data_IF_202545531900
#
_entry.id   IF_202545531900
#
_cell.length_a   1.000
_cell.length_b   1.000
_cell.length_c   1.000
_cell.angle_alpha   90.00
_cell.angle_beta   90.00
_cell.angle_gamma   90.00
#
_symmetry.space_group_name_H-M   'P 1'
#
loop_
_entity.id
_entity.type
_entity.pdbx_description
1 polymer ?
#
# COMPACT_ATOMS: atom_id res chain seq x y z
N UNK A 1 24.19 -4.66 -2.10
CA UNK A 1 24.85 -5.48 -2.67
C UNK A 1 25.34 -6.38 -2.17
N UNK A 2 25.36 -7.70 -2.98
CA UNK A 2 26.43 -9.22 -2.31
C UNK A 2 27.68 -8.83 -3.19
N UNK A 3 27.89 -8.54 -4.39
CA UNK A 3 28.66 -8.36 -5.07
C UNK A 3 29.38 -6.83 -5.31
N UNK A 4 30.03 -6.40 -4.78
CA UNK A 4 30.56 -4.59 -4.92
C UNK A 4 30.45 -4.18 -6.11
N UNK A 5 30.99 -2.99 -6.57
CA UNK A 5 31.13 -1.97 -8.09
C UNK A 5 32.84 -2.00 -8.07
N UNK A 6 32.98 -2.80 -9.33
CA UNK A 6 34.65 -1.87 -9.76
C UNK A 6 34.34 -0.38 -9.99
N UNK A 7 35.44 0.31 -9.15
CA UNK A 7 35.65 1.57 -8.96
C UNK A 7 36.87 1.73 -9.68
N UNK A 8 37.80 3.12 -10.25
CA UNK A 8 39.21 2.90 -10.48
C UNK A 8 39.33 3.55 -8.86
N UNK A 9 41.06 3.21 -9.38
CA UNK A 9 41.99 4.41 -7.65
C UNK A 9 41.23 6.08 -7.63
N UNK A 10 40.84 6.20 -6.60
CA UNK A 10 40.40 7.59 -5.86
C UNK A 10 39.51 7.68 -4.92
N UNK A 11 39.01 9.22 -4.57
CA UNK A 11 38.64 9.44 -4.03
C UNK A 11 37.12 10.08 -4.15
N UNK A 12 36.17 9.00 -3.15
CA UNK A 12 35.02 9.23 -3.67
C UNK A 12 34.17 9.97 -2.73
N UNK A 13 33.04 10.58 -3.40
CA UNK A 13 31.57 10.96 -2.26
C UNK A 13 30.77 10.11 -2.36
N UNK A 14 30.23 9.10 -1.35
CA UNK A 14 28.84 8.36 -0.98
C UNK A 14 27.82 9.21 -0.68
N UNK A 15 26.60 9.79 -1.36
CA UNK A 15 25.30 10.24 -1.29
C UNK A 15 24.39 9.46 -0.71
N UNK A 16 23.78 9.30 0.40
CA UNK A 16 22.31 8.49 0.43
C UNK A 16 21.54 9.10 0.73
N UNK A 17 20.02 9.06 0.45
CA UNK A 17 18.95 9.93 0.80
C UNK A 17 17.92 8.97 1.26
N UNK A 18 17.25 9.20 2.08
CA UNK A 18 16.05 8.60 2.27
C UNK A 18 14.71 9.76 2.30
N UNK A 19 13.84 9.32 1.07
CA UNK A 19 13.09 10.29 0.66
C UNK A 19 11.65 10.05 2.03
N UNK A 20 10.88 11.46 2.74
CA UNK A 20 9.92 11.05 3.66
C UNK A 20 8.44 11.61 2.89
N UNK A 21 7.39 11.19 3.19
CA UNK A 21 6.00 11.35 3.08
C UNK A 21 5.86 12.91 2.76
N UNK A 22 6.04 13.78 3.95
CA UNK A 22 6.34 15.15 3.55
C UNK A 22 6.86 15.21 2.27
N UNK A 23 7.76 15.07 1.64
CA UNK A 23 8.48 15.34 0.40
C UNK A 23 9.93 15.77 0.70
N UNK A 24 10.65 15.85 2.02
CA UNK A 24 11.54 16.36 2.29
C UNK A 24 12.25 14.93 2.30
N UNK A 25 13.92 15.13 2.16
CA UNK A 25 14.60 13.65 1.91
C UNK A 25 15.76 13.81 3.09
N UNK A 26 16.28 13.22 3.73
CA UNK A 26 16.92 12.67 4.42
C UNK A 26 18.11 12.29 3.92
N UNK A 27 19.56 13.43 3.95
CA UNK A 27 20.63 12.70 3.12
C UNK A 27 21.72 12.87 4.13
N UNK A 28 22.41 11.99 3.88
CA UNK A 28 24.17 11.47 4.23
C UNK A 28 24.62 11.49 3.24
N UNK A 29 26.30 12.74 3.35
CA UNK A 29 27.19 12.47 2.84
C UNK A 29 28.54 11.53 3.73
N UNK A 30 29.28 11.32 2.85
CA UNK A 30 30.09 10.37 3.17
C UNK A 30 31.63 10.29 2.15
N UNK A 31 32.88 10.31 2.85
CA UNK A 31 33.78 10.09 1.73
C UNK A 31 34.70 8.90 2.07
N UNK A 32 34.80 8.12 0.61
CA UNK A 32 36.07 6.91 1.02
C UNK A 32 37.11 6.99 -0.24
N UNK A 33 38.29 6.75 0.12
CA UNK A 33 39.47 6.20 -0.66
C UNK A 33 39.33 4.76 -1.13
N UNK A 34 39.94 4.87 -2.83
CA UNK A 34 39.57 3.09 -3.45
C UNK A 34 41.30 3.07 -3.60
N UNK A 35 41.91 2.39 -3.40
CA UNK A 35 43.24 2.24 -3.59
C UNK A 35 42.80 1.24 -4.64
N UNK A 36 44.44 0.76 -5.62
CA UNK A 36 44.86 0.46 -7.04
C UNK A 36 44.63 -0.94 -6.58
N UNK A 37 43.82 -1.90 -7.28
CA UNK A 37 43.98 -3.29 -7.01
C UNK A 37 43.60 -3.95 -5.90
N UNK A 38 43.01 -3.20 -5.05
CA UNK A 38 42.14 -3.18 -3.71
C UNK A 38 40.75 -3.38 -3.74
N UNK A 39 40.86 -3.84 -2.53
CA UNK A 39 38.80 -3.73 -2.21
C UNK A 39 38.59 -2.70 -1.31
N UNK A 40 37.79 -2.27 -1.13
CA UNK A 40 37.47 -0.91 -0.25
C UNK A 40 36.07 -1.26 0.13
N UNK A 41 35.91 -1.71 1.73
CA UNK A 41 34.65 -1.66 1.83
C UNK A 41 33.80 -0.16 2.94
N UNK A 42 33.02 0.19 1.93
CA UNK A 42 32.18 1.28 2.99
C UNK A 42 30.85 0.86 3.42
N UNK A 43 30.26 1.33 4.21
CA UNK A 43 29.37 0.93 4.96
C UNK A 43 27.96 2.02 4.39
N UNK A 44 26.81 1.53 3.45
CA UNK A 44 25.75 2.53 2.60
C UNK A 44 24.64 2.31 4.12
N UNK A 45 24.96 3.38 4.76
CA UNK A 45 24.38 3.96 6.02
C UNK A 45 23.04 4.94 5.49
N UNK A 46 22.12 4.24 4.96
CA UNK A 46 20.54 5.29 5.30
C UNK A 46 20.36 5.82 6.45
N UNK A 47 19.80 7.10 6.30
CA UNK A 47 19.23 8.16 7.59
C UNK A 47 17.99 7.83 7.44
N UNK A 48 17.31 7.35 8.89
CA UNK A 48 16.21 7.03 8.97
C UNK A 48 15.49 8.00 10.34
N UNK A 49 14.57 8.60 9.84
CA UNK A 49 14.05 9.37 11.31
C UNK A 49 12.85 8.44 11.85
N UNK A 50 12.66 8.61 12.98
CA UNK A 50 11.91 7.55 14.08
C UNK A 50 10.38 8.45 14.53
N UNK A 51 10.28 9.84 14.06
CA UNK A 51 9.42 10.81 14.23
C UNK A 51 8.51 10.86 12.50
N UNK A 52 9.19 10.69 11.25
CA UNK A 52 8.80 11.16 10.31
C UNK A 52 8.18 9.53 9.31
N UNK A 53 7.62 9.75 9.05
CA UNK A 53 6.87 8.95 7.83
C UNK A 53 7.45 8.84 6.79
N UNK A 54 8.29 7.60 5.85
CA UNK A 54 9.22 7.13 4.71
C UNK A 54 8.38 7.16 3.95
N UNK A 55 8.84 7.22 2.86
CA UNK A 55 8.53 6.13 1.54
C UNK A 55 9.26 4.68 1.68
N UNK A 56 8.76 3.72 1.38
CA UNK A 56 9.41 2.26 1.58
C UNK A 56 9.30 1.47 0.74
N UNK A 57 8.17 2.09 -0.79
CA UNK A 57 8.33 1.53 -1.87
C UNK A 57 7.05 2.33 -2.76
N UNK A 58 7.04 1.95 -3.90
CA UNK A 58 5.76 2.27 -4.94
C UNK A 58 5.06 1.31 -5.27
N UNK A 59 3.91 1.89 -5.74
CA UNK A 59 2.60 1.26 -5.63
C UNK A 59 2.03 2.19 -7.27
N UNK A 60 1.29 1.20 -7.85
CA UNK A 60 0.42 2.09 -9.12
C UNK A 60 -1.06 2.73 -8.62
N UNK A 61 -1.44 3.85 -8.08
CA UNK A 61 -2.50 4.15 -8.11
C UNK A 61 -3.57 3.81 -8.89
N UNK A 62 -3.00 4.15 -10.16
CA UNK A 62 -4.03 3.51 -11.21
C UNK A 62 -4.47 1.94 -12.09
N UNK A 63 -3.88 1.46 -11.14
CA UNK A 63 -3.99 -0.33 -10.87
C UNK A 63 -5.68 -0.36 -10.74
N UNK A 64 -6.22 -1.17 -11.90
CA UNK A 64 -7.68 -1.05 -11.72
C UNK A 64 -8.22 -2.79 -11.09
N UNK A 65 -9.37 -2.45 -10.72
CA UNK A 65 -10.10 -3.14 -9.19
C UNK A 65 -11.20 -3.32 -10.08
N UNK A 66 -11.87 -4.35 -9.91
CA UNK A 66 -13.62 -4.58 -10.22
C UNK A 66 -14.23 -4.39 -8.82
N UNK A 67 -15.09 -2.85 -9.06
CA UNK A 67 -16.19 -2.75 -7.89
C UNK A 67 -16.92 -3.75 -7.37
N UNK A 68 -17.41 -3.78 -5.87
CA UNK A 68 -18.11 -4.81 -6.01
C UNK A 68 -19.15 -3.67 -5.02
N UNK A 69 -20.56 -3.64 -5.74
CA UNK A 69 -22.02 -2.96 -4.99
C UNK A 69 -21.24 -1.74 -3.70
N UNK A 70 -21.12 -1.02 -4.32
CA UNK A 70 -21.97 0.73 -3.86
C UNK A 70 -21.85 1.96 -4.34
N UNK A 71 -22.51 1.90 -5.66
CA UNK A 71 -22.55 3.16 -6.75
C UNK A 71 -24.16 3.48 -7.42
N UNK A 72 -24.89 3.76 -5.85
CA UNK A 72 -26.08 4.61 -6.21
C UNK A 72 -25.58 6.23 -5.93
N UNK A 73 -24.57 6.17 -5.05
CA UNK A 73 -25.14 7.66 -4.15
C UNK A 73 -23.41 8.79 -4.38
N UNK A 74 -22.62 8.14 -5.12
CA UNK A 74 -21.48 8.86 -5.20
C UNK A 74 -20.81 8.69 -6.78
N UNK A 75 -22.45 9.28 -7.92
CA UNK A 75 -21.85 9.36 -9.17
C UNK A 75 -21.35 10.79 -8.76
N UNK A 76 -20.24 10.95 -8.51
CA UNK A 76 -18.93 12.46 -9.14
C UNK A 76 -18.79 12.69 -10.27
N UNK A 77 -19.48 12.33 -11.52
CA UNK A 77 -18.89 12.66 -12.63
C UNK A 77 -17.06 12.49 -12.87
N UNK A 78 -16.67 11.20 -13.44
CA UNK A 78 -15.42 11.24 -14.68
C UNK A 78 -15.94 10.36 -15.36
N UNK A 79 -15.71 10.68 -16.36
CA UNK A 79 -16.02 9.80 -17.04
C UNK A 79 -15.01 8.67 -17.96
N UNK A 80 -15.77 7.42 -17.04
CA UNK A 80 -14.65 6.30 -18.48
C UNK A 80 -15.44 5.98 -19.46
N UNK A 81 -14.76 6.72 -20.27
CA UNK A 81 -15.75 6.37 -21.73
C UNK A 81 -16.02 5.72 -22.41
N UNK A 82 -17.37 5.22 -22.67
CA UNK A 82 -17.96 4.18 -23.11
C UNK A 82 -19.50 4.46 -22.63
N UNK A 83 -20.50 5.00 -23.83
CA UNK A 83 -21.77 4.92 -23.78
C UNK A 83 -22.68 3.87 -22.92
N UNK A 84 -23.71 4.39 -22.66
CA UNK A 84 -24.34 3.68 -21.67
C UNK A 84 -25.24 2.77 -22.31
N UNK A 85 -24.70 1.69 -22.08
CA UNK A 85 -25.29 0.39 -22.74
C UNK A 85 -26.17 -0.12 -21.58
N UNK A 86 -28.08 -0.15 -21.84
CA UNK A 86 -29.03 -0.60 -20.36
C UNK A 86 -29.02 -2.02 -20.98
N UNK A 87 -28.32 -2.70 -20.02
CA UNK A 87 -28.24 -3.90 -19.59
C UNK A 87 -27.62 -4.38 -18.46
N UNK A 88 -28.64 -4.52 -17.05
CA UNK A 88 -27.66 -5.13 -15.78
C UNK A 88 -26.77 -5.69 -15.73
N UNK A 89 -25.59 -5.49 -15.46
CA UNK A 89 -24.40 -6.57 -15.04
C UNK A 89 -23.21 -6.84 -14.95
N UNK A 90 -22.06 -5.46 -15.85
CA UNK A 90 -20.94 -5.16 -15.94
C UNK A 90 -20.45 -3.92 -15.34
N UNK A 91 -19.69 -4.56 -14.15
CA UNK A 91 -19.61 -3.17 -13.02
C UNK A 91 -17.97 -3.23 -14.02
N UNK A 92 -18.02 -2.13 -14.71
CA UNK A 92 -16.37 -2.20 -15.41
C UNK A 92 -15.63 -1.64 -14.45
N UNK A 93 -14.00 -1.93 -14.84
CA UNK A 93 -13.13 -2.05 -13.98
C UNK A 93 -12.64 -0.24 -13.61
N UNK A 94 -12.89 -0.29 -12.60
CA UNK A 94 -12.14 1.02 -12.11
C UNK A 94 -10.90 0.88 -11.35
N UNK A 95 -10.17 2.17 -11.54
CA UNK A 95 -8.49 2.48 -10.88
C UNK A 95 -8.87 3.48 -9.17
N UNK A 96 -7.55 2.63 -8.68
CA UNK A 96 -7.84 2.92 -6.98
C UNK A 96 -7.68 4.00 -6.82
N UNK A 97 -6.92 5.03 -7.81
CA UNK A 97 -7.01 6.41 -8.08
C UNK A 97 -8.82 7.24 -7.88
N UNK A 98 -9.05 6.95 -8.94
CA UNK A 98 -10.52 7.00 -9.40
C UNK A 98 -11.58 6.00 -8.00
N UNK A 99 -11.32 5.79 -7.40
CA UNK A 99 -12.19 5.40 -6.43
C UNK A 99 -11.74 6.08 -5.34
N UNK A 100 -10.61 6.23 -4.49
CA UNK A 100 -10.05 7.05 -3.40
C UNK A 100 -9.76 8.59 -3.46
N UNK A 101 -9.75 9.24 -4.60
CA UNK A 101 -9.30 10.42 -5.24
C UNK A 101 -7.75 10.50 -4.55
N UNK A 102 -7.88 12.09 -4.63
CA UNK A 102 -6.31 12.60 -4.12
C UNK A 102 -6.06 12.54 -2.42
N UNK A 103 -4.89 12.22 -2.41
CA UNK A 103 -4.13 11.92 -1.13
C UNK A 103 -3.95 10.31 -1.30
N UNK A 104 -3.55 10.23 0.37
CA UNK A 104 -3.59 8.77 0.97
C UNK A 104 -4.79 8.06 1.08
N UNK A 105 -4.50 6.80 0.83
CA UNK A 105 -5.45 6.15 0.80
C UNK A 105 -4.79 4.16 1.40
N UNK A 106 -5.89 3.10 1.98
CA UNK A 106 -5.03 2.37 2.17
C UNK A 106 -5.83 1.30 1.29
N UNK A 107 -4.66 0.23 1.11
CA UNK A 107 -5.26 -0.85 0.09
C UNK A 107 -5.19 -2.28 1.12
N UNK A 108 -6.19 -2.78 0.81
CA UNK A 108 -6.33 -4.24 1.61
C UNK A 108 -6.76 -5.68 0.60
N UNK A 109 -5.70 -6.40 0.79
CA UNK A 109 -6.11 -7.74 0.33
C UNK A 109 -6.03 -8.92 1.42
N UNK A 110 -7.72 -9.45 1.17
CA UNK A 110 -8.29 -10.26 2.14
C UNK A 110 -8.33 -11.66 1.70
N UNK A 111 -7.62 -12.49 2.77
CA UNK A 111 -7.66 -13.82 2.79
C UNK A 111 -9.01 -14.44 3.75
N UNK A 112 -9.87 -14.63 2.82
CA UNK A 112 -11.66 -14.61 3.52
C UNK A 112 -11.07 -15.90 4.44
N UNK A 113 -11.96 -16.39 5.63
CA UNK A 113 -12.08 -17.65 6.59
C UNK A 113 -10.24 -17.48 7.10
N UNK A 114 -9.26 -16.69 7.37
CA UNK A 114 -8.17 -16.62 7.95
C UNK A 114 -8.22 -16.35 8.71
N UNK A 115 -7.74 -16.86 10.09
CA UNK A 115 -7.79 -16.14 11.37
C UNK A 115 -6.85 -15.00 11.37
N UNK A 116 -5.75 -14.80 10.54
CA UNK A 116 -4.77 -13.11 10.29
C UNK A 116 -5.38 -12.23 9.45
N UNK A 117 -6.85 -12.38 8.58
CA UNK A 117 -7.45 -11.40 7.87
C UNK A 117 -8.63 -11.24 9.12
N UNK A 118 -9.18 -11.73 9.87
CA UNK A 118 -10.42 -12.00 10.85
C UNK A 118 -10.05 -11.05 12.03
N UNK A 119 -8.28 -11.28 12.42
CA UNK A 119 -7.61 -10.46 13.39
C UNK A 119 -7.87 -8.80 12.76
N UNK A 120 -6.78 -9.02 11.58
CA UNK A 120 -6.98 -7.40 11.09
C UNK A 120 -8.07 -6.73 10.80
N UNK A 121 -9.16 -7.12 10.14
CA UNK A 121 -10.17 -6.69 10.57
C UNK A 121 -10.94 -6.27 11.58
N UNK A 122 -10.99 -7.03 12.51
CA UNK A 122 -11.19 -6.54 14.40
C UNK A 122 -10.66 -5.25 14.41
N UNK A 123 -9.44 -5.22 14.23
CA UNK A 123 -8.25 -3.94 14.99
C UNK A 123 -8.48 -2.91 14.47
N UNK A 124 -8.56 -3.02 12.87
CA UNK A 124 -9.39 -1.85 11.99
C UNK A 124 -11.23 -1.15 12.61
N UNK A 125 -11.86 -2.26 12.61
CA UNK A 125 -12.96 -1.81 13.70
C UNK A 125 -13.27 -1.68 14.70
N UNK A 126 -11.92 -2.07 15.42
CA UNK A 126 -11.72 -1.05 17.06
C UNK A 126 -11.38 0.38 16.83
N UNK A 127 -10.54 0.79 15.66
CA UNK A 127 -10.32 1.95 15.93
C UNK A 127 -11.05 2.85 14.88
N UNK A 128 -12.27 2.43 13.95
CA UNK A 128 -13.38 2.95 13.17
C UNK A 128 -13.31 4.68 13.45
N UNK A 129 -13.68 4.91 14.76
CA UNK A 129 -13.81 6.46 14.79
C UNK A 129 -12.68 7.38 13.79
N UNK A 130 -11.38 6.94 14.66
CA UNK A 130 -10.49 7.50 13.77
C UNK A 130 -9.63 7.89 12.55
N UNK A 131 -10.25 6.26 11.91
CA UNK A 131 -9.93 6.39 10.43
C UNK A 131 -11.03 6.77 9.72
N UNK A 132 -12.34 6.68 10.22
CA UNK A 132 -13.53 7.69 9.54
C UNK A 132 -13.17 9.05 9.54
N UNK A 133 -12.92 9.60 11.19
CA UNK A 133 -12.09 10.84 10.99
C UNK A 133 -10.86 11.14 9.95
N UNK A 134 -10.47 10.64 10.15
CA UNK A 134 -8.91 10.66 8.82
C UNK A 134 -9.73 10.68 7.50
N UNK A 135 -10.98 10.86 7.18
CA UNK A 135 -11.99 10.96 6.10
C UNK A 135 -11.10 10.13 4.60
N UNK A 136 -9.84 9.24 4.78
CA UNK A 136 -9.53 8.68 3.21
C UNK A 136 -10.46 6.98 3.21
N UNK A 137 -9.94 6.74 2.02
CA UNK A 137 -10.99 5.43 1.24
C UNK A 137 -10.13 4.31 1.82
N UNK A 138 -10.71 3.14 2.54
CA UNK A 138 -9.91 1.88 2.64
C UNK A 138 -10.13 0.93 1.54
N UNK A 139 -9.44 0.63 1.00
CA UNK A 139 -9.96 -0.34 -0.50
C UNK A 139 -10.09 -1.87 -0.16
N UNK A 140 -11.24 -2.98 0.36
CA UNK A 140 -10.58 -4.07 0.57
C UNK A 140 -11.01 -4.78 -0.51
N UNK A 141 -9.85 -5.34 -0.73
CA UNK A 141 -9.95 -6.40 -2.07
C UNK A 141 -10.25 -8.01 -2.40
N UNK A 142 -10.45 -8.54 -3.01
CA UNK A 142 -10.49 -9.77 -2.91
C UNK A 142 -9.92 -10.93 -3.87
N UNK A 143 -9.91 -11.99 -4.12
CA UNK A 143 -9.08 -12.28 -4.78
C UNK A 143 -10.02 -12.94 -6.52
N UNK A 144 -11.56 -12.88 -5.80
CA UNK A 144 -12.54 -13.34 -6.80
C UNK A 144 -13.99 -13.36 -6.09
N UNK A 145 -14.56 -13.33 -7.28
CA UNK A 145 -16.04 -12.82 -6.66
C UNK A 145 -16.61 -14.00 -5.35
N UNK A 146 -15.94 -15.13 -5.39
CA UNK A 146 -16.70 -16.27 -4.80
C UNK A 146 -16.11 -16.31 -3.11
N UNK A 147 -14.80 -16.04 -3.45
CA UNK A 147 -13.88 -15.01 -1.86
C UNK A 147 -14.93 -14.24 -0.87
N UNK A 148 -15.59 -13.08 -2.24
CA UNK A 148 -16.69 -12.07 -1.38
C UNK A 148 -17.31 -12.55 -1.36
N UNK A 149 -18.47 -13.62 -1.78
CA UNK A 149 -19.71 -14.48 -1.72
C UNK A 149 -19.49 -14.97 0.01
N UNK A 150 -18.53 -14.95 0.02
CA UNK A 150 -17.78 -16.23 1.61
C UNK A 150 -17.39 -14.98 2.89
N UNK A 151 -17.21 -14.04 2.10
CA UNK A 151 -17.13 -12.42 3.39
C UNK A 151 -18.65 -12.03 4.10
N UNK A 152 -18.58 -11.70 5.36
CA UNK A 152 -20.01 -11.48 5.91
C UNK A 152 -19.16 -9.99 6.88
N UNK A 153 -19.39 -9.50 6.62
CA UNK A 153 -19.50 -7.97 6.88
C UNK A 153 -19.72 -8.02 8.35
N UNK A 154 -20.90 -8.28 8.43
CA UNK A 154 -21.74 -8.39 9.98
C UNK A 154 -20.85 -9.26 10.79
N UNK A 155 -19.87 -9.85 10.55
CA UNK A 155 -18.92 -10.44 11.78
C UNK A 155 -18.27 -9.92 12.13
N UNK A 156 -17.65 -8.57 11.58
CA UNK A 156 -17.12 -7.30 11.77
C UNK A 156 -17.61 -5.81 12.10
N UNK A 157 -18.62 -6.00 12.97
CA UNK A 157 -19.01 -5.05 13.41
C UNK A 157 -18.60 -3.82 13.55
N UNK A 158 -18.77 -2.17 13.36
CA UNK A 158 -17.92 -1.26 13.42
C UNK A 158 -16.81 -0.87 12.75
N UNK A 159 -16.46 -1.74 11.62
CA UNK A 159 -15.82 -1.35 10.12
C UNK A 159 -16.41 0.06 9.58
N UNK A 160 -15.22 0.89 9.11
CA UNK A 160 -15.17 1.98 9.03
C UNK A 160 -15.97 2.34 8.32
N UNK A 161 -17.02 3.27 7.66
CA UNK A 161 -17.70 3.78 6.51
C UNK A 161 -17.21 3.88 5.32
N UNK A 162 -15.87 4.01 5.37
CA UNK A 162 -15.00 4.61 4.34
C UNK A 162 -14.67 3.44 3.52
N UNK A 163 -14.73 2.24 4.29
CA UNK A 163 -14.46 0.96 3.34
C UNK A 163 -15.30 0.88 1.84
N UNK A 164 -14.77 0.84 0.58
CA UNK A 164 -15.30 -0.01 -0.37
C UNK A 164 -14.34 -1.06 -0.63
N UNK A 165 -15.02 -2.38 -1.71
CA UNK A 165 -15.03 -3.50 -1.70
C UNK A 165 -14.63 -3.72 -3.08
N UNK A 166 -13.74 -4.80 -3.39
CA UNK A 166 -13.62 -4.89 -4.73
C UNK A 166 -12.61 -6.07 -5.02
N UNK A 167 -13.00 -6.71 -6.67
CA UNK A 167 -12.63 -7.93 -7.06
C UNK A 167 -10.96 -7.39 -6.87
N UNK A 168 -9.78 -8.10 -6.97
CA UNK A 168 -8.54 -7.73 -7.60
C UNK A 168 -8.65 -8.92 -8.75
N UNK A 169 -8.59 -8.00 -9.72
CA UNK A 169 -8.14 -7.98 -11.23
C UNK A 169 -7.19 -9.38 -11.45
N UNK A 170 -7.15 -10.55 -11.91
CA UNK A 170 -5.85 -11.74 -12.05
C UNK A 170 -4.79 -11.91 -11.20
N UNK A 171 -4.92 -11.01 -9.54
CA UNK A 171 -4.32 -10.90 -8.32
C UNK A 171 -3.80 -9.80 -8.78
N UNK A 172 -3.76 -8.86 -10.02
CA UNK A 172 -2.50 -8.09 -10.09
C UNK A 172 -2.27 -6.82 -9.26
N UNK A 173 -3.30 -6.25 -8.02
CA UNK A 173 -2.60 -5.73 -7.71
C UNK A 173 -1.77 -6.15 -6.24
N UNK A 174 -2.36 -7.37 -6.25
CA UNK A 174 -1.40 -8.01 -5.14
C UNK A 174 0.09 -8.04 -5.60
N UNK A 175 0.18 -9.19 -7.23
CA UNK A 175 1.69 -9.56 -7.57
C UNK A 175 1.90 -8.26 -7.42
N UNK A 176 1.73 -6.75 -7.87
CA UNK A 176 2.41 -5.09 -7.60
C UNK A 176 2.81 -5.24 -6.10
N UNK A 177 1.83 -5.34 -4.97
CA UNK A 177 2.45 -4.99 -4.18
C UNK A 177 3.90 -5.90 -3.87
N UNK A 178 3.39 -7.04 -3.52
CA UNK A 178 4.44 -8.01 -3.47
C UNK A 178 5.67 -8.29 -4.14
N UNK A 179 5.68 -7.44 -5.45
CA UNK A 179 6.91 -7.38 -6.27
C UNK A 179 7.46 -5.74 -6.11
N UNK A 180 6.87 -5.00 -5.75
CA UNK A 180 7.09 -3.84 -5.33
C UNK A 180 7.99 -3.34 -3.85
N UNK A 181 7.35 -4.40 -3.10
CA UNK A 181 7.61 -3.88 -1.80
C UNK A 181 8.64 -5.46 -1.49
N UNK A 182 8.73 -6.20 -2.57
CA UNK A 182 9.92 -7.10 -2.06
C UNK A 182 10.11 -7.95 -1.20
N UNK A 183 8.13 -8.27 -0.61
CA UNK A 183 7.77 -9.61 0.21
C UNK A 183 8.09 -10.84 -0.27
N UNK A 184 8.73 -11.29 0.87
CA UNK A 184 9.04 -12.77 0.80
C UNK A 184 7.13 -13.60 1.02
N UNK A 185 6.84 -14.66 0.91
CA UNK A 185 5.93 -15.70 0.93
C UNK A 185 4.65 -14.40 0.02
N UNK A 186 4.62 -15.27 -1.17
CA UNK A 186 3.42 -14.21 -2.35
C UNK A 186 1.93 -14.73 -1.77
N UNK A 187 2.30 -15.64 -1.04
CA UNK A 187 0.56 -16.54 -0.53
C UNK A 187 -0.10 -15.72 0.61
N UNK A 188 1.14 -15.08 1.42
CA UNK A 188 0.54 -14.88 3.02
C UNK A 188 -0.33 -13.23 3.18
N UNK A 189 -1.31 -14.11 3.33
CA UNK A 189 -2.73 -12.53 3.45
C UNK A 189 -3.19 -12.74 5.27
N UNK A 190 -3.39 -11.56 5.54
CA UNK A 190 -4.19 -9.96 4.79
C UNK A 190 -2.83 -9.51 4.18
N UNK A 191 -2.80 -8.87 3.11
CA UNK A 191 -1.56 -7.80 2.69
C UNK A 191 -2.33 -6.52 2.93
N UNK A 192 -1.87 -5.36 3.75
CA UNK A 192 -2.38 -4.15 3.70
C UNK A 192 -1.34 -3.08 3.36
N UNK A 193 -1.47 -2.15 2.39
CA UNK A 193 -0.84 -1.10 2.44
C UNK A 193 -1.02 0.20 2.55
N UNK A 194 -0.73 1.43 2.93
CA UNK A 194 -0.89 2.96 2.71
C UNK A 194 -0.12 3.34 1.77
N UNK A 195 -0.93 3.55 0.47
CA UNK A 195 -0.31 4.54 -0.87
C UNK A 195 -1.18 6.01 -0.97
N UNK A 196 -0.40 6.82 -1.79
CA UNK A 196 -0.85 7.70 -2.34
C UNK A 196 -0.60 8.26 -4.01
N UNK A 197 -1.54 9.15 -4.19
CA UNK A 197 -1.56 9.46 -5.74
C UNK A 197 -0.49 9.51 -6.48
N UNK A 198 0.80 9.56 -5.81
CA UNK A 198 1.58 10.05 -6.11
C UNK A 198 2.70 8.44 -6.40
N UNK A 199 2.19 7.41 -6.04
CA UNK A 199 2.66 5.96 -6.05
C UNK A 199 3.07 5.63 -4.92
N UNK A 200 3.61 6.48 -3.72
CA UNK A 200 4.28 6.30 -2.88
C UNK A 200 3.57 5.24 -1.61
N UNK A 201 4.48 4.22 -1.52
CA UNK A 201 4.21 3.71 0.00
C UNK A 201 4.54 3.82 0.55
N UNK A 202 4.06 4.10 2.18
CA UNK A 202 4.44 4.26 3.64
C UNK A 202 4.34 3.14 4.07
N UNK A 203 3.28 2.83 4.16
CA UNK A 203 3.40 1.50 5.05
C UNK A 203 3.24 0.20 4.42
N UNK A 204 3.54 -1.31 5.22
CA UNK A 204 2.73 -2.33 4.25
C UNK A 204 2.99 -3.25 5.71
N UNK A 205 1.90 -4.37 5.74
CA UNK A 205 1.65 -5.34 6.47
C UNK A 205 1.22 -6.47 5.67
N UNK A 206 2.05 -7.68 6.31
CA UNK A 206 1.41 -8.51 5.42
C UNK A 206 1.50 -10.26 6.35
N UNK A 207 0.37 -10.97 6.37
CA UNK A 207 0.09 -12.33 7.10
C UNK A 207 -0.12 -11.74 8.27
N UNK A 208 0.10 -12.63 9.44
CA UNK A 208 -0.35 -12.71 11.27
C UNK A 208 0.10 -11.35 11.98
N UNK A 209 -0.66 -9.77 12.16
CA UNK A 209 -0.10 -9.01 12.41
C UNK A 209 -1.14 -8.28 13.47
N UNK A 210 -0.36 -8.37 15.04
CA UNK A 210 -1.74 -7.80 15.84
C UNK A 210 -1.28 -6.08 15.84
N UNK A 211 -2.57 -5.75 16.24
CA UNK A 211 -2.87 -3.85 16.30
C UNK A 211 -2.45 -3.67 14.71
N UNK A 212 -2.97 -4.01 13.71
CA UNK A 212 -3.47 -3.89 12.56
C UNK A 212 -3.70 -1.92 12.50
N UNK A 213 -4.85 -1.82 13.25
CA UNK A 213 -5.64 -0.34 13.13
C UNK A 213 -4.61 0.52 14.06
N UNK A 214 -3.93 0.34 15.39
CA UNK A 214 -3.41 0.96 15.64
C UNK A 214 -1.79 1.33 14.88
N UNK A 215 -1.25 0.16 14.24
CA UNK A 215 -0.75 0.71 13.03
C UNK A 215 -0.72 1.42 12.28
N UNK A 216 -1.90 1.15 11.44
CA UNK A 216 -1.97 2.13 10.04
C UNK A 216 -2.17 3.63 11.15
N UNK A 217 -3.33 3.81 12.14
CA UNK A 217 -3.54 5.47 12.92
C UNK A 217 -1.67 5.86 12.89
N UNK A 218 -0.91 5.06 13.37
CA UNK A 218 0.50 5.66 13.91
C UNK A 218 0.88 6.20 12.71
N UNK A 219 0.70 5.72 11.36
CA UNK A 219 1.33 6.10 10.09
C UNK A 219 0.76 7.47 9.74
N UNK A 220 -1.03 7.13 9.51
CA UNK A 220 -2.07 8.27 9.66
C UNK A 220 -1.46 9.32 10.13
N UNK A 221 -1.52 9.26 11.48
CA UNK A 221 -1.03 10.52 11.81
C UNK A 221 0.40 11.29 12.04
N UNK A 222 1.23 10.77 11.24
CA UNK A 222 2.54 10.96 10.80
C UNK A 222 2.34 11.34 9.22
N UNK A 223 1.63 11.82 8.59
CA UNK A 223 1.11 12.13 7.39
C UNK A 223 1.10 13.46 7.00
#
# INVERSE_FOLDING_TARGET
MKRGARLDAGYYMLVTGTRLASGAVLSRLSFFNVASGGRTVTDLVMRESKDAVQVIGSFNSESLYRPIGTDKANQTSASCGSEPNETAGECSSRSLLQACGRGYFVVGILGVGQEPTNHALRDIAARSAELEKWGRKIVLLFSSEEQYKKFRPDEFPGLPSTIIYGIDIDNSIRKQIVTSMKLSGQTNLPLFIISDTFNRVVFVSQGYTIGLGEQLLKVIHGL
#
